data_IF_383022849302
#
_entry.id   IF_383022849302
#
_cell.length_a   1.000
_cell.length_b   1.000
_cell.length_c   1.000
_cell.angle_alpha   90.00
_cell.angle_beta   90.00
_cell.angle_gamma   90.00
#
_symmetry.space_group_name_H-M   'P 1'
#
loop_
_entity.id
_entity.type
_entity.pdbx_description
1 polymer ?
#
# COMPACT_ATOMS: atom_id res chain seq x y z
N UNK A 1 -20.31 18.08 12.85
CA UNK A 1 -19.74 17.61 14.25
C UNK A 1 -18.47 17.47 13.67
N UNK A 2 -17.22 17.88 14.10
CA UNK A 2 -15.95 18.05 13.53
C UNK A 2 -14.75 17.43 13.66
N UNK A 3 -13.79 16.53 13.08
CA UNK A 3 -12.80 15.69 13.22
C UNK A 3 -12.09 16.34 14.79
N UNK A 4 -11.34 15.61 15.55
CA UNK A 4 -10.86 15.89 16.70
C UNK A 4 -9.45 14.91 16.05
N UNK A 5 -8.32 16.15 15.53
CA UNK A 5 -6.80 15.97 14.87
C UNK A 5 -6.20 16.48 16.29
N UNK A 6 -7.06 16.51 17.60
CA UNK A 6 -5.63 17.05 18.57
C UNK A 6 -4.76 15.51 18.77
N UNK A 7 -3.36 15.86 19.20
CA UNK A 7 -2.53 14.94 18.68
C UNK A 7 -2.80 13.52 20.50
N UNK A 8 -3.94 12.73 20.13
CA UNK A 8 -3.73 11.51 20.70
C UNK A 8 -2.96 10.50 20.77
N UNK A 9 -2.97 9.74 21.87
CA UNK A 9 -2.20 8.33 21.45
C UNK A 9 -2.43 7.54 20.55
N UNK A 10 -3.57 7.26 20.08
CA UNK A 10 -4.32 6.96 18.70
C UNK A 10 -4.05 7.33 17.72
N UNK A 11 -4.15 8.64 17.26
CA UNK A 11 -3.84 9.31 16.27
C UNK A 11 -2.70 9.16 15.55
N UNK A 12 -2.06 7.67 15.38
CA UNK A 12 -1.50 7.47 14.74
C UNK A 12 -0.98 6.64 13.85
N UNK A 13 -0.63 6.61 12.55
CA UNK A 13 -0.56 5.76 10.78
C UNK A 13 0.65 4.96 11.33
N UNK A 14 -0.28 3.78 11.73
CA UNK A 14 0.41 2.57 11.80
C UNK A 14 0.21 1.31 11.04
N UNK A 15 -0.24 0.02 11.82
CA UNK A 15 -0.69 -1.09 10.80
C UNK A 15 -1.84 -0.93 10.21
N UNK A 16 -2.69 0.12 11.35
CA UNK A 16 -4.70 -0.25 10.81
C UNK A 16 -4.20 0.65 9.33
N UNK A 17 -3.58 2.04 9.36
CA UNK A 17 -3.80 2.77 8.16
C UNK A 17 -2.67 2.62 6.89
N UNK A 18 -1.78 1.79 7.45
CA UNK A 18 -1.03 1.53 5.92
C UNK A 18 -1.57 1.13 4.90
N UNK A 19 -2.60 0.49 5.39
CA UNK A 19 -3.82 -0.09 4.07
C UNK A 19 -4.78 0.76 3.57
N UNK A 20 -4.29 2.14 4.07
CA UNK A 20 -5.20 3.28 3.17
C UNK A 20 -4.30 3.63 2.14
N UNK A 21 -2.99 3.69 1.97
CA UNK A 21 -2.27 4.13 0.90
C UNK A 21 -2.28 2.96 0.37
N UNK A 22 -2.37 1.74 0.09
CA UNK A 22 -2.29 0.19 -0.50
C UNK A 22 -4.09 0.66 -0.98
N UNK A 23 -4.83 0.97 -0.79
CA UNK A 23 -5.97 1.29 -1.50
C UNK A 23 -6.10 2.06 -2.31
N UNK A 24 -5.67 3.17 -1.46
CA UNK A 24 -5.14 4.61 -2.53
C UNK A 24 -4.54 4.17 -3.95
N UNK A 25 -3.50 3.59 -3.43
CA UNK A 25 -2.41 3.30 -4.88
C UNK A 25 -3.09 2.08 -5.66
N UNK A 26 -3.89 1.41 -5.61
CA UNK A 26 -4.75 0.53 -6.43
C UNK A 26 -6.24 0.71 -6.95
N UNK A 27 -6.90 2.08 -6.54
CA UNK A 27 -7.90 2.77 -7.44
C UNK A 27 -7.45 3.01 -8.54
N UNK A 28 -8.74 2.48 -9.64
CA UNK A 28 -8.60 2.59 -11.02
C UNK A 28 -7.61 3.82 -11.28
N UNK A 29 -6.93 4.62 -12.30
CA UNK A 29 -6.28 5.73 -12.80
C UNK A 29 -7.93 6.97 -13.00
N UNK A 30 -8.83 6.50 -13.44
CA UNK A 30 -10.18 7.03 -14.21
C UNK A 30 -10.78 7.44 -13.34
N UNK A 31 -10.49 7.48 -11.55
CA UNK A 31 -11.26 7.71 -10.88
C UNK A 31 -10.83 8.78 -10.27
N UNK A 32 -11.98 10.04 -10.39
CA UNK A 32 -11.43 11.66 -10.16
C UNK A 32 -10.79 11.65 -8.79
N UNK A 33 -10.69 10.42 -7.86
CA UNK A 33 -10.49 11.13 -6.47
C UNK A 33 -9.34 10.55 -5.96
N UNK A 34 -8.29 9.36 -6.92
CA UNK A 34 -7.03 8.82 -7.20
C UNK A 34 -6.12 9.80 -6.98
N UNK A 35 -6.56 11.02 -8.25
CA UNK A 35 -5.00 11.85 -7.87
C UNK A 35 -4.83 12.80 -6.31
N UNK A 36 -6.08 13.30 -6.07
CA UNK A 36 -6.43 14.24 -4.76
C UNK A 36 -5.78 13.52 -3.74
N UNK A 37 -6.29 12.07 -3.86
CA UNK A 37 -5.41 10.85 -1.93
C UNK A 37 -4.00 10.97 -2.26
N UNK A 38 -3.54 10.47 -3.68
CA UNK A 38 -2.15 10.58 -3.91
C UNK A 38 -1.47 11.54 -3.43
N UNK A 39 -2.03 12.58 -3.72
CA UNK A 39 -1.35 14.26 -3.30
C UNK A 39 -0.92 14.16 -2.16
N UNK A 40 -2.59 14.04 -1.26
CA UNK A 40 -2.73 14.04 0.22
C UNK A 40 -1.52 13.51 1.06
N UNK A 41 -1.74 11.70 0.20
CA UNK A 41 -0.57 10.99 1.31
C UNK A 41 0.75 11.04 0.81
N UNK A 42 1.03 11.80 -0.26
CA UNK A 42 2.90 12.36 -0.92
C UNK A 42 3.71 12.25 0.19
N UNK A 43 3.15 12.79 1.32
CA UNK A 43 4.56 12.31 2.29
C UNK A 43 5.17 11.01 2.68
N UNK A 44 3.92 10.07 2.79
CA UNK A 44 4.44 9.14 3.19
C UNK A 44 5.46 8.22 1.83
N UNK A 45 4.95 8.77 0.70
CA UNK A 45 5.84 8.23 -0.44
C UNK A 45 7.37 8.85 -0.07
N UNK A 46 7.11 9.96 0.06
CA UNK A 46 8.50 10.92 0.17
C UNK A 46 9.52 10.01 1.37
N UNK A 47 9.30 10.04 2.55
CA UNK A 47 10.10 9.10 3.58
C UNK A 47 10.32 8.03 3.15
N UNK A 48 9.73 6.91 2.61
CA UNK A 48 9.58 5.71 2.14
C UNK A 48 11.01 5.83 1.13
N UNK A 49 10.71 6.36 0.02
CA UNK A 49 12.07 7.19 -0.93
C UNK A 49 12.90 7.68 -0.29
N UNK A 50 12.98 8.51 0.91
CA UNK A 50 13.96 9.19 1.41
C UNK A 50 15.22 8.04 2.37
N UNK A 51 14.27 7.28 2.64
CA UNK A 51 14.49 5.77 3.88
C UNK A 51 15.10 4.58 3.08
N UNK A 52 14.66 4.49 2.30
CA UNK A 52 14.63 3.10 1.30
C UNK A 52 13.21 2.08 2.09
N UNK A 53 12.84 2.67 3.25
CA UNK A 53 11.89 1.91 3.60
C UNK A 53 11.09 2.93 4.27
N UNK A 54 9.71 2.14 4.50
CA UNK A 54 8.36 2.65 5.17
C UNK A 54 8.63 2.69 7.01
N UNK A 55 8.10 3.72 7.52
CA UNK A 55 8.29 4.15 9.04
C UNK A 55 7.34 2.47 9.72
N UNK A 56 7.55 2.51 10.57
CA UNK A 56 6.51 1.75 11.31
C UNK A 56 5.40 2.78 12.13
N UNK A 57 5.26 3.55 12.55
CA UNK A 57 4.70 4.68 13.19
C UNK A 57 4.80 6.31 12.41
N UNK A 58 3.66 6.68 12.16
CA UNK A 58 3.56 8.04 11.90
C UNK A 58 2.59 9.17 12.97
N UNK A 59 3.47 10.17 13.86
CA UNK A 59 1.94 11.29 14.37
C UNK A 59 1.31 11.47 13.48
N UNK A 60 0.26 11.90 13.18
CA UNK A 60 -0.33 12.37 12.13
C UNK A 60 -0.42 13.89 12.60
N UNK A 61 -0.33 14.53 13.32
CA UNK A 61 -0.06 15.71 13.60
C UNK A 61 0.82 16.51 13.47
N UNK A 62 1.80 15.81 13.54
CA UNK A 62 3.14 16.69 13.51
C UNK A 62 3.65 15.91 12.28
N UNK A 63 3.96 14.66 11.71
CA UNK A 63 4.82 13.98 10.58
C UNK A 63 5.87 13.28 11.47
N UNK A 64 5.78 13.19 11.99
CA UNK A 64 7.04 12.61 13.02
C UNK A 64 6.85 10.84 12.85
N UNK A 65 7.91 10.94 12.06
CA UNK A 65 8.09 9.28 11.67
C UNK A 65 9.14 8.42 12.83
N UNK A 66 8.96 7.27 13.15
CA UNK A 66 9.40 6.48 13.93
C UNK A 66 9.80 5.23 13.58
N UNK A 67 10.75 4.49 13.88
CA UNK A 67 10.71 2.92 13.29
C UNK A 67 11.12 2.47 11.74
N UNK A 68 11.21 1.57 11.73
CA UNK A 68 10.85 0.79 10.52
C UNK A 68 10.04 -0.85 10.43
N UNK A 69 9.06 -0.17 9.44
CA UNK A 69 7.68 -0.91 9.21
C UNK A 69 8.42 -2.17 8.71
N UNK A 70 7.57 -3.34 9.23
CA UNK A 70 7.89 -4.63 8.70
C UNK A 70 7.55 -4.80 7.03
N UNK A 71 8.00 -5.95 6.58
CA UNK A 71 7.93 -5.99 5.10
C UNK A 71 6.70 -6.22 4.43
N UNK A 72 5.38 -6.53 5.59
CA UNK A 72 4.01 -5.83 4.96
C UNK A 72 3.98 -4.75 4.65
N UNK A 73 4.53 -3.59 5.24
CA UNK A 73 4.70 -2.29 4.65
C UNK A 73 4.78 -1.94 3.23
N UNK A 74 6.18 -2.57 3.47
CA UNK A 74 7.12 -2.55 1.99
C UNK A 74 5.93 -3.57 0.45
N UNK A 75 5.58 -4.12 0.61
CA UNK A 75 4.70 -4.40 -0.19
C UNK A 75 3.22 -3.61 -0.49
N UNK A 76 2.63 -3.28 1.15
CA UNK A 76 1.74 -2.21 0.84
C UNK A 76 1.45 -1.00 0.27
N UNK A 77 2.74 -0.61 0.05
CA UNK A 77 3.78 0.44 -0.34
C UNK A 77 3.62 0.49 -2.38
N UNK A 78 3.63 -0.77 -2.63
CA UNK A 78 4.05 -0.80 -4.04
C UNK A 78 2.89 -0.45 -4.85
N UNK A 79 1.77 -0.61 -4.93
CA UNK A 79 0.62 0.31 -5.60
C UNK A 79 0.55 1.70 -5.57
N UNK A 80 0.77 2.49 -4.23
CA UNK A 80 0.58 3.40 -3.58
C UNK A 80 2.26 4.24 -4.70
N UNK A 81 3.14 4.07 -4.72
CA UNK A 81 4.44 4.60 -4.83
C UNK A 81 4.32 4.74 -6.49
N UNK A 82 4.73 5.99 -6.80
CA UNK A 82 4.53 6.08 -8.04
C UNK A 82 5.93 6.43 -9.18
N UNK A 83 7.10 6.71 -7.75
CA UNK A 83 8.64 6.61 -8.67
C UNK A 83 8.91 5.22 -8.40
N UNK A 84 9.13 4.94 -9.70
CA UNK A 84 10.10 3.16 -10.05
C UNK A 84 10.98 3.04 -9.15
N UNK A 85 12.50 3.92 -9.16
CA UNK A 85 13.16 3.04 -8.26
C UNK A 85 13.22 2.85 -7.23
N UNK A 86 11.67 3.64 -5.72
CA UNK A 86 11.24 3.30 -5.00
C UNK A 86 10.53 2.27 -5.16
N UNK A 87 9.46 1.91 -5.89
CA UNK A 87 8.76 0.72 -5.98
C UNK A 87 9.77 -0.60 -6.13
N UNK A 88 10.92 -0.44 -6.88
CA UNK A 88 11.77 -1.48 -6.91
C UNK A 88 12.61 -1.41 -5.91
N UNK A 89 13.11 -0.79 -5.20
CA UNK A 89 13.52 -0.82 -3.80
C UNK A 89 12.66 -1.52 -2.87
N UNK A 90 11.20 -1.19 -2.52
CA UNK A 90 10.21 -2.01 -1.79
C UNK A 90 9.78 -3.43 -2.46
N UNK A 91 10.24 -3.75 -4.05
CA UNK A 91 10.33 -4.90 -4.65
C UNK A 91 11.11 -6.04 -3.92
N UNK A 92 12.65 -5.04 -4.19
CA UNK A 92 13.41 -6.23 -3.65
C UNK A 92 13.20 -6.51 -2.07
N UNK A 93 12.92 -5.34 -1.13
CA UNK A 93 13.05 -5.98 0.05
C UNK A 93 11.89 -7.04 0.22
N UNK A 94 10.84 -6.76 -0.46
CA UNK A 94 9.80 -8.18 -0.13
C UNK A 94 10.08 -9.54 -0.82
N UNK A 95 10.88 -9.06 -1.45
CA UNK A 95 11.60 -10.53 -1.98
C UNK A 95 12.58 -11.22 -1.35
N UNK A 96 12.87 -10.42 -1.09
CA UNK A 96 14.52 -10.71 -0.06
C UNK A 96 13.76 -11.07 1.57
N UNK A 97 12.65 -10.92 2.05
CA UNK A 97 12.28 -10.73 3.29
C UNK A 97 10.88 -11.27 3.11
N UNK A 98 10.45 -11.93 1.89
CA UNK A 98 9.24 -12.41 1.66
C UNK A 98 8.38 -13.57 3.33
N UNK A 99 7.10 -12.90 3.52
CA UNK A 99 6.82 -13.53 5.02
C UNK A 99 6.25 -15.13 5.05
N UNK A 100 7.39 -15.75 5.98
CA UNK A 100 6.67 -17.09 6.76
C UNK A 100 5.53 -17.08 7.11
N UNK A 101 5.66 -18.26 7.25
CA UNK A 101 3.67 -18.90 8.09
C UNK A 101 3.50 -18.51 9.14
N UNK A 102 4.44 -17.97 9.93
CA UNK A 102 4.02 -17.02 11.32
C UNK A 102 3.80 -15.88 11.21
N UNK A 103 3.49 -15.03 9.97
CA UNK A 103 3.86 -14.06 9.90
C UNK A 103 2.96 -12.97 9.43
N UNK A 104 1.52 -13.86 9.40
CA UNK A 104 0.02 -13.47 8.99
C UNK A 104 -0.13 -12.49 8.57
N UNK A 105 -0.20 -11.47 9.49
CA UNK A 105 -0.31 -9.98 8.94
C UNK A 105 -0.08 -9.15 8.00
N UNK A 106 1.56 -10.02 7.86
CA UNK A 106 2.75 -9.34 6.73
C UNK A 106 2.60 -10.05 5.49
N UNK A 107 2.24 -11.59 5.54
CA UNK A 107 1.72 -12.18 4.63
C UNK A 107 0.16 -11.57 3.63
N UNK A 108 -0.78 -11.29 4.61
CA UNK A 108 -1.89 -10.75 3.93
C UNK A 108 -1.43 -9.67 3.25
N UNK A 109 -0.78 -8.67 3.85
CA UNK A 109 -0.53 -7.11 3.11
C UNK A 109 0.36 -7.30 1.83
N UNK A 110 1.27 -8.57 1.78
CA UNK A 110 2.05 -9.26 0.81
C UNK A 110 1.14 -9.54 -0.27
N UNK A 111 0.16 -10.62 0.07
CA UNK A 111 -1.01 -10.99 -1.14
C UNK A 111 -1.41 -9.93 -1.79
N UNK A 112 -1.97 -8.90 -1.00
CA UNK A 112 -2.69 -7.94 -1.84
C UNK A 112 -1.28 -6.74 -2.47
N UNK A 113 -0.14 -6.57 -1.82
CA UNK A 113 0.51 -5.38 -2.70
C UNK A 113 1.42 -5.71 -3.65
N UNK A 114 1.80 -6.93 -3.05
CA UNK A 114 2.60 -7.63 -4.24
C UNK A 114 1.67 -8.25 -5.41
N UNK A 115 0.56 -9.11 -5.09
CA UNK A 115 -0.22 -9.13 -5.93
C UNK A 115 -0.82 -8.62 -7.01
N UNK A 116 -0.96 -7.25 -6.52
CA UNK A 116 -1.18 -6.14 -7.49
C UNK A 116 -0.38 -5.72 -8.41
N UNK A 117 1.14 -5.50 -7.88
CA UNK A 117 2.43 -5.62 -8.17
C UNK A 117 2.77 -6.47 -9.69
N UNK A 118 2.07 -7.47 -9.42
CA UNK A 118 2.64 -9.18 -10.04
C UNK A 118 1.12 -9.15 -11.05
N UNK A 119 0.18 -8.11 -11.33
CA UNK A 119 -1.14 -7.89 -11.96
C UNK A 119 -1.64 -8.94 -11.78
N UNK A 120 -2.02 -9.57 -10.46
CA UNK A 120 -2.89 -10.89 -10.60
C UNK A 120 -4.70 -10.69 -9.94
N UNK A 121 -4.20 -8.79 -9.93
CA UNK A 121 -6.14 -8.89 -10.37
C UNK A 121 -5.81 -7.21 -10.57
N UNK A 122 -7.16 -6.62 -10.67
CA UNK A 122 -7.48 -4.98 -10.86
C UNK A 122 -8.51 -4.99 -10.37
N UNK A 123 -9.28 -3.27 -10.10
CA UNK A 123 -10.22 -3.13 -9.91
C UNK A 123 -10.44 -2.29 -11.52
N UNK A 124 -12.39 -2.26 -12.02
CA UNK A 124 -12.46 -1.33 -12.90
C UNK A 124 -12.83 -0.19 -12.21
N UNK A 125 -13.33 0.92 -12.74
CA UNK A 125 -13.58 2.16 -12.80
C UNK A 125 -14.76 2.35 -11.48
N UNK A 126 -15.44 1.48 -11.74
CA UNK A 126 -16.77 1.11 -11.01
C UNK A 126 -16.47 0.13 -9.62
N UNK A 127 -15.69 0.13 -9.45
CA UNK A 127 -14.93 -0.95 -8.43
C UNK A 127 -15.15 -2.52 -8.26
N UNK A 128 -15.48 -2.95 -9.80
CA UNK A 128 -15.53 -4.49 -9.81
C UNK A 128 -14.16 -5.08 -9.87
N UNK A 129 -14.08 -6.21 -9.50
CA UNK A 129 -12.78 -6.65 -9.32
C UNK A 129 -12.20 -7.20 -10.93
N UNK A 130 -11.70 -6.95 -11.51
CA UNK A 130 -10.88 -7.73 -12.43
C UNK A 130 -9.59 -8.51 -12.35
N UNK A 131 -9.78 -10.39 -11.98
CA UNK A 131 -9.40 -11.07 -11.81
C UNK A 131 -8.18 -11.41 -12.89
N UNK A 132 -7.19 -11.65 -12.66
CA UNK A 132 -6.22 -12.36 -13.38
C UNK A 132 -5.70 -13.79 -13.58
N UNK A 133 -6.80 -14.96 -13.89
CA UNK A 133 -6.81 -15.99 -13.83
C UNK A 133 -6.40 -16.71 -15.09
N UNK A 134 -5.42 -15.76 -15.95
CA UNK A 134 -4.98 -16.63 -17.23
C UNK A 134 -6.14 -17.35 -18.22
N UNK A 135 -5.69 -18.10 -19.20
CA UNK A 135 -6.92 -18.48 -20.16
C UNK A 135 -7.88 -18.93 -19.29
N UNK A 136 -8.41 -19.29 -18.36
CA UNK A 136 -9.39 -19.54 -18.15
C UNK A 136 -10.94 -19.13 -18.06
N UNK A 137 -11.23 -19.03 -19.21
CA UNK A 137 -12.83 -18.87 -19.55
C UNK A 137 -13.27 -19.06 -21.25
N UNK A 138 -12.62 -19.98 -22.00
CA UNK A 138 -12.65 -20.00 -23.27
C UNK A 138 -12.91 -21.38 -23.73
N UNK A 139 -13.90 -22.21 -23.02
CA UNK A 139 -14.20 -23.41 -22.85
C UNK A 139 -15.72 -24.27 -22.21
N UNK A 140 -16.87 -23.79 -22.71
CA UNK A 140 -18.19 -24.86 -23.33
C UNK A 140 -18.81 -24.28 -24.31
N UNK A 141 -18.50 -24.90 -25.44
CA UNK A 141 -19.64 -24.66 -26.10
C UNK A 141 -20.76 -25.68 -26.01
#
# INVERSE_FOLDING_TARGET
QGWQLKAEKTLISSYDAIRVYLWAGMMHDGDPQKARLLARFKPMATLTMKNGVPPEKVDVVSGNAQGTGPVGFSAALLPFLQNRDAQAVQRQRVADHFPGSDAYYNYVLTLFGQGWDQHRFRFTVKGELLPDWGQECVSSR
#
